data_IF_359023606342
#
_entry.id   IF_359023606342
#
_cell.length_a   1.000
_cell.length_b   1.000
_cell.length_c   1.000
_cell.angle_alpha   90.00
_cell.angle_beta   90.00
_cell.angle_gamma   90.00
#
_symmetry.space_group_name_H-M   'P 1'
#
loop_
_entity.id
_entity.type
_entity.pdbx_description
1 polymer ?
#
# COMPACT_ATOMS: atom_id res chain seq x y z
N UNK A 1 15.45 2.49 11.04
CA UNK A 1 14.84 1.51 9.60
C UNK A 1 15.21 2.86 8.78
N UNK A 2 15.68 2.92 7.24
CA UNK A 2 15.92 3.74 6.43
C UNK A 2 14.53 4.31 5.38
N UNK A 3 14.75 5.08 5.47
CA UNK A 3 13.58 6.08 4.87
C UNK A 3 13.71 6.40 3.76
N UNK A 4 12.98 6.83 3.16
CA UNK A 4 12.92 7.71 1.87
C UNK A 4 12.00 8.61 1.67
N UNK A 5 12.28 9.96 0.97
CA UNK A 5 11.46 11.07 1.42
C UNK A 5 11.05 10.95 -0.28
N UNK A 6 9.89 11.01 -0.38
CA UNK A 6 8.88 11.80 -1.63
C UNK A 6 8.49 13.02 -1.46
N UNK A 7 8.56 14.31 -2.25
CA UNK A 7 7.94 15.15 -2.84
C UNK A 7 7.27 15.45 -4.10
N UNK A 8 5.69 15.12 -3.64
CA UNK A 8 4.44 15.14 -4.34
C UNK A 8 4.72 16.12 -5.35
N UNK A 9 3.87 16.04 -6.94
CA UNK A 9 3.57 17.31 -7.40
C UNK A 9 2.80 18.53 -6.93
N UNK A 10 2.31 18.51 -5.79
CA UNK A 10 1.64 19.80 -5.17
C UNK A 10 2.71 20.06 -3.96
N UNK A 11 3.59 19.74 -3.86
CA UNK A 11 4.71 20.60 -3.02
C UNK A 11 4.75 19.51 -1.46
N UNK A 12 3.65 18.35 -1.37
CA UNK A 12 4.18 17.76 -0.08
C UNK A 12 5.01 17.19 -0.11
N UNK A 13 5.49 16.70 1.60
CA UNK A 13 6.35 16.11 1.85
C UNK A 13 6.27 14.74 2.24
N UNK A 14 6.28 13.30 2.09
CA UNK A 14 5.56 12.29 1.99
C UNK A 14 7.00 11.17 2.61
N UNK A 15 7.33 10.79 4.12
CA UNK A 15 8.55 10.39 4.42
C UNK A 15 7.76 8.26 4.39
N UNK A 16 8.53 8.10 3.69
CA UNK A 16 8.11 6.48 3.27
C UNK A 16 9.43 5.57 3.94
N UNK A 17 9.33 4.26 4.73
CA UNK A 17 9.91 3.22 5.01
C UNK A 17 10.93 3.25 3.15
N UNK A 18 12.12 2.84 3.25
CA UNK A 18 12.40 2.59 2.12
C UNK A 18 12.68 1.21 1.42
N UNK A 19 12.27 0.47 2.64
CA UNK A 19 11.67 -1.20 2.26
C UNK A 19 10.87 -1.77 3.56
N UNK A 20 10.07 -2.96 3.04
CA UNK A 20 9.81 -3.92 4.34
C UNK A 20 10.65 -4.48 4.57
N UNK A 21 10.19 -5.16 5.90
CA UNK A 21 10.64 -6.26 5.93
C UNK A 21 10.24 -7.91 5.59
N UNK A 22 11.25 -8.43 5.90
CA UNK A 22 10.05 -9.78 5.38
C UNK A 22 9.38 -10.34 6.63
N UNK A 23 8.80 -9.96 7.41
CA UNK A 23 7.62 -9.90 8.61
C UNK A 23 6.65 -9.27 7.85
N UNK A 24 6.75 -7.91 7.57
CA UNK A 24 5.63 -7.03 7.31
C UNK A 24 5.08 -7.65 5.66
N UNK A 25 5.98 -7.98 4.75
CA UNK A 25 5.83 -8.78 3.83
C UNK A 25 5.29 -10.24 3.76
N UNK A 26 5.04 -11.18 4.60
CA UNK A 26 4.37 -11.88 5.17
C UNK A 26 3.37 -11.50 5.35
N UNK A 27 2.76 -10.86 6.34
CA UNK A 27 1.81 -9.87 7.47
C UNK A 27 0.67 -9.37 6.01
N UNK A 28 1.42 -9.00 5.05
CA UNK A 28 1.08 -8.27 3.93
C UNK A 28 0.46 -9.44 2.97
N UNK A 29 1.28 -10.73 2.54
CA UNK A 29 0.73 -11.89 1.74
C UNK A 29 -0.09 -12.72 2.13
N UNK A 30 -0.37 -12.72 3.49
CA UNK A 30 -1.74 -13.22 3.82
C UNK A 30 -3.20 -12.81 4.03
N UNK A 31 -2.46 -11.24 3.99
CA UNK A 31 -3.89 -10.59 3.61
C UNK A 31 -4.40 -10.73 2.21
N UNK A 32 -3.12 -10.27 1.43
CA UNK A 32 -3.68 -10.66 0.00
C UNK A 32 -4.32 -12.38 -0.24
N UNK A 33 -4.12 -13.58 0.24
CA UNK A 33 -4.36 -14.73 0.39
C UNK A 33 -5.71 -14.87 0.74
N UNK A 34 -5.67 -14.17 1.53
CA UNK A 34 -7.16 -14.09 2.49
C UNK A 34 -8.58 -13.38 2.00
N UNK A 35 -7.86 -12.73 0.83
CA UNK A 35 -8.66 -12.31 -0.20
C UNK A 35 -9.43 -12.59 -1.50
N UNK A 36 -8.18 -13.99 -1.70
CA UNK A 36 -8.21 -14.43 -3.05
C UNK A 36 -9.39 -16.62 -2.64
N UNK A 37 -10.11 -15.68 -3.62
CA UNK A 37 -11.58 -17.03 -3.31
C UNK A 37 -10.84 -17.57 -4.56
N UNK A 38 -10.20 -18.99 -4.11
CA UNK A 38 -10.68 -19.66 -5.03
C UNK A 38 -11.71 -20.64 -6.10
N UNK A 39 -12.15 -20.81 -6.80
CA UNK A 39 -13.18 -21.46 -7.23
C UNK A 39 -12.09 -23.04 -7.99
N UNK A 40 -12.60 -23.99 -7.10
CA UNK A 40 -11.95 -25.29 -7.31
C UNK A 40 -12.97 -25.97 -8.61
N UNK A 41 -13.67 -25.14 -9.15
CA UNK A 41 -13.82 -25.96 -10.74
C UNK A 41 -12.94 -25.48 -11.51
N UNK A 42 -13.01 -23.91 -11.89
CA UNK A 42 -12.00 -23.37 -13.04
C UNK A 42 -10.78 -23.27 -12.58
N UNK A 43 -10.10 -23.19 -11.30
CA UNK A 43 -8.63 -23.55 -10.49
C UNK A 43 -8.53 -21.48 -11.45
N UNK A 44 -9.52 -20.73 -11.03
CA UNK A 44 -9.46 -19.43 -11.50
C UNK A 44 -9.93 -18.51 -10.42
N UNK A 45 -8.94 -17.55 -9.96
CA UNK A 45 -9.33 -16.94 -8.67
C UNK A 45 -10.53 -15.69 -9.35
N UNK A 46 -11.80 -15.80 -8.68
CA UNK A 46 -12.78 -15.05 -8.58
C UNK A 46 -12.89 -14.07 -7.53
N UNK A 47 -12.94 -13.22 -8.14
CA UNK A 47 -13.79 -12.22 -6.83
C UNK A 47 -13.03 -11.62 -5.58
N UNK A 48 -11.85 -10.65 -5.70
CA UNK A 48 -11.61 -9.98 -5.08
C UNK A 48 -12.85 -8.99 -4.23
N UNK A 49 -12.94 -9.58 -3.06
CA UNK A 49 -14.23 -8.15 -2.28
C UNK A 49 -13.24 -6.66 -2.27
N UNK A 50 -14.17 -5.94 -2.82
CA UNK A 50 -13.90 -5.00 -2.89
C UNK A 50 -13.56 -3.90 -1.40
N UNK A 51 -14.14 -4.04 -0.42
CA UNK A 51 -13.96 -3.94 0.66
C UNK A 51 -12.67 -4.04 1.61
N UNK A 52 -12.33 -5.80 1.00
CA UNK A 52 -11.10 -6.26 1.54
C UNK A 52 -9.94 -5.89 0.90
N UNK A 53 -10.13 -5.60 0.02
CA UNK A 53 -9.03 -4.82 -0.72
C UNK A 53 -8.67 -3.54 -0.64
N UNK A 54 -9.77 -2.45 -0.39
CA UNK A 54 -9.24 -1.42 0.18
C UNK A 54 -8.93 -1.71 1.83
N UNK A 55 -8.95 -2.66 2.81
CA UNK A 55 -8.49 -2.76 4.29
C UNK A 55 -6.76 -2.88 3.76
N UNK A 56 -6.57 -3.93 2.76
CA UNK A 56 -5.56 -4.25 2.39
C UNK A 56 -4.62 -3.12 2.20
N UNK A 57 -5.26 -1.82 1.12
CA UNK A 57 -4.26 -0.76 0.93
C UNK A 57 -4.64 0.33 2.22
N UNK A 58 -5.31 0.16 3.19
CA UNK A 58 -4.93 0.81 4.27
C UNK A 58 -4.00 0.43 5.21
N UNK A 59 -3.91 -1.07 5.06
CA UNK A 59 -3.10 -1.59 5.77
C UNK A 59 -1.58 -1.23 5.36
N UNK A 60 -1.36 -1.29 4.19
CA UNK A 60 -0.28 -1.35 3.73
C UNK A 60 0.49 0.86 3.37
N UNK A 61 -0.79 1.44 3.76
CA UNK A 61 -0.27 2.84 3.91
C UNK A 61 0.39 2.86 5.29
N UNK A 62 -0.68 2.30 6.35
CA UNK A 62 0.01 2.11 7.61
C UNK A 62 1.27 1.63 7.72
N UNK A 63 1.47 0.86 7.49
CA UNK A 63 2.81 0.01 7.31
C UNK A 63 3.73 1.01 6.40
N UNK A 64 3.96 1.52 5.50
CA UNK A 64 4.90 1.96 4.77
C UNK A 64 5.05 3.77 4.80
N UNK A 65 4.15 3.78 5.24
CA UNK A 65 4.04 5.72 5.31
C UNK A 65 4.08 5.97 7.00
N UNK A 66 5.27 6.93 6.92
CA UNK A 66 5.90 6.94 8.37
C UNK A 66 5.18 8.68 8.96
N UNK A 67 5.51 9.28 7.23
CA UNK A 67 5.17 10.95 7.91
C UNK A 67 4.89 11.87 6.73
N UNK A 68 3.41 12.62 7.03
CA UNK A 68 3.13 13.23 6.21
C UNK A 68 3.90 15.36 6.43
N UNK A 69 4.53 15.84 5.48
CA UNK A 69 4.51 17.20 6.11
C UNK A 69 5.50 17.71 7.85
N UNK A 70 6.06 15.99 8.09
CA UNK A 70 6.42 16.00 9.33
C UNK A 70 5.13 15.75 11.05
N UNK A 71 4.23 14.88 10.02
CA UNK A 71 2.78 14.87 10.41
C UNK A 71 3.17 12.99 11.00
N UNK A 72 2.95 12.33 12.09
CA UNK A 72 2.86 10.85 11.86
C UNK A 72 1.50 10.63 12.83
N UNK A 73 0.22 11.63 12.56
CA UNK A 73 -1.12 11.05 13.14
C UNK A 73 -1.78 11.21 11.78
N UNK A 74 -3.02 10.70 11.91
CA UNK A 74 -3.92 10.63 11.06
C UNK A 74 -3.33 10.37 9.23
N UNK A 75 -2.38 10.08 9.31
CA UNK A 75 -1.59 9.72 7.67
C UNK A 75 -2.33 9.06 6.91
N UNK A 76 -3.67 8.17 7.11
CA UNK A 76 -4.55 7.15 6.19
C UNK A 76 -5.69 8.16 5.44
N UNK A 77 -6.36 9.03 6.71
CA UNK A 77 -7.02 10.03 6.21
C UNK A 77 -6.44 11.08 5.55
N UNK A 78 -5.29 11.97 6.10
CA UNK A 78 -4.44 12.72 4.95
C UNK A 78 -4.29 11.76 3.90
N UNK A 79 -3.66 10.78 3.10
CA UNK A 79 -3.83 10.52 2.20
C UNK A 79 -5.09 10.63 1.15
N UNK A 80 -6.32 10.15 1.86
CA UNK A 80 -7.08 9.82 1.10
C UNK A 80 -7.79 11.12 1.02
N UNK A 81 -7.61 12.25 1.68
CA UNK A 81 -8.32 13.28 0.93
C UNK A 81 -7.51 14.25 0.15
N UNK A 82 -5.98 13.50 0.07
CA UNK A 82 -5.06 14.15 -1.09
C UNK A 82 -5.59 14.52 -2.69
N UNK A 83 -5.25 15.69 -3.48
CA UNK A 83 -5.66 15.24 -4.67
C UNK A 83 -4.87 14.08 -5.46
N UNK A 84 -5.72 13.43 -6.86
CA UNK A 84 -5.50 12.23 -6.64
C UNK A 84 -4.27 11.65 -7.29
N UNK A 85 -3.43 13.02 -7.70
CA UNK A 85 -2.11 13.47 -8.07
C UNK A 85 -1.19 12.60 -7.12
N UNK A 86 -0.85 12.95 -6.25
CA UNK A 86 -0.49 13.22 -5.36
C UNK A 86 -0.76 11.70 -4.40
N UNK A 87 -1.78 11.37 -4.36
CA UNK A 87 -2.01 9.83 -4.15
C UNK A 87 -1.33 8.77 -4.87
N UNK A 88 -1.52 9.06 -6.05
CA UNK A 88 -0.60 7.90 -7.18
C UNK A 88 0.47 8.31 -7.18
N UNK A 89 1.54 9.04 -6.82
CA UNK A 89 2.59 9.46 -6.70
C UNK A 89 2.92 8.34 -5.26
N UNK A 90 2.42 8.46 -4.71
CA UNK A 90 2.84 7.90 -3.21
C UNK A 90 2.29 6.53 -3.26
N UNK A 91 1.60 5.97 -4.05
CA UNK A 91 1.00 4.48 -4.33
C UNK A 91 2.06 3.70 -5.42
N UNK A 92 2.75 4.43 -6.42
CA UNK A 92 3.82 4.16 -7.09
C UNK A 92 4.96 4.04 -6.00
N UNK A 93 5.23 4.91 -5.40
CA UNK A 93 6.52 4.63 -4.50
C UNK A 93 6.50 3.86 -3.12
N UNK A 94 5.02 3.38 -2.68
CA UNK A 94 5.08 2.16 -2.31
C UNK A 94 4.92 1.17 -2.68
N UNK A 95 4.77 1.10 -4.01
CA UNK A 95 5.33 -0.17 -4.58
C UNK A 95 6.33 -0.66 -4.66
N UNK A 96 7.35 0.11 -5.08
CA UNK A 96 8.84 0.06 -4.76
C UNK A 96 9.18 -0.59 -3.91
N UNK A 97 8.46 0.19 -2.52
CA UNK A 97 9.46 -0.22 -1.20
C UNK A 97 8.90 -1.61 -0.29
N UNK A 98 7.37 -1.72 -1.18
CA UNK A 98 6.98 -3.19 -1.05
C UNK A 98 7.33 -4.76 -1.93
N UNK A 99 7.64 -4.21 -2.95
CA UNK A 99 8.46 -5.28 -4.32
C UNK A 99 7.06 -6.01 -4.71
N UNK A 100 5.84 -5.67 -4.23
CA UNK A 100 4.42 -6.04 -4.44
C UNK A 100 3.82 -5.55 -5.94
N UNK A 101 4.43 -6.24 -6.99
CA UNK A 101 3.68 -5.59 -8.29
C UNK A 101 2.57 -6.44 -8.56
N UNK A 102 1.56 -5.55 -8.27
CA UNK A 102 -0.05 -5.87 -8.21
C UNK A 102 -0.48 -6.50 -9.78
N UNK A 103 -0.03 -6.17 -10.81
CA UNK A 103 0.52 -7.17 -11.71
C UNK A 103 0.62 -8.63 -11.89
N UNK A 104 1.65 -9.02 -10.91
CA UNK A 104 2.47 -10.32 -10.59
C UNK A 104 1.40 -11.34 -9.75
N UNK A 105 0.59 -10.62 -9.15
CA UNK A 105 -0.06 -11.77 -8.19
C UNK A 105 -1.31 -12.15 -9.18
N UNK A 106 -1.61 -11.87 -9.68
CA UNK A 106 -2.87 -12.53 -10.84
C UNK A 106 -2.13 -13.16 -11.86
#
# INVERSE_FOLDING_TARGET
MENTTLKTTNGREIVLKAYITARELRELKALYLAVAKFDPKSGEVFDIDPKKAEEIENKTIAMVVVSIDGKEDRILETILDMPIVDYNEIMEKMNDATGLDKKKLV
#
